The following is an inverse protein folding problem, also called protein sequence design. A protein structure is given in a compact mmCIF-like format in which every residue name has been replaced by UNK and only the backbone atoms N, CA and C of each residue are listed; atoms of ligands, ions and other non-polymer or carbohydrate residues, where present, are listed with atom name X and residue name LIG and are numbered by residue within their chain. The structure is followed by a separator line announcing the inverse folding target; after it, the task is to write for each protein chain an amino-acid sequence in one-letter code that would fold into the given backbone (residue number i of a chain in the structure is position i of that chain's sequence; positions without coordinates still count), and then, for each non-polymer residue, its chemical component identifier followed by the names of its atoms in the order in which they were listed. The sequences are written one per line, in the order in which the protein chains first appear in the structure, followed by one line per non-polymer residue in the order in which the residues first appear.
data_IF_699871274777
#
_entry.id   IF_699871274777
#
_cell.length_a   1.000
_cell.length_b   1.000
_cell.length_c   1.000
_cell.angle_alpha   90.00
_cell.angle_beta   90.00
_cell.angle_gamma   90.00
#
_symmetry.space_group_name_H-M   'P 1'
#
loop_
_entity.id
_entity.type
_entity.pdbx_description
1 polymer ?
#
# COMPACT_ATOMS: atom_id res chain seq x y z
N UNK A 1 16.09 45.62 5.19
CA UNK A 1 15.91 45.27 6.97
C UNK A 1 14.21 46.00 7.14
N UNK A 2 13.52 44.66 7.79
CA UNK A 2 11.87 45.57 7.40
C UNK A 2 11.92 46.18 8.94
N UNK A 3 11.42 47.40 8.72
CA UNK A 3 11.54 48.62 9.71
C UNK A 3 10.19 48.02 11.29
N UNK A 4 9.01 47.01 10.84
CA UNK A 4 8.33 46.74 11.81
C UNK A 4 8.84 45.42 12.40
N UNK A 5 9.26 44.39 12.10
CA UNK A 5 9.80 43.31 12.79
C UNK A 5 11.45 42.56 12.70
N UNK A 6 11.95 44.12 12.01
CA UNK A 6 14.09 43.61 12.10
C UNK A 6 14.11 42.52 10.86
N UNK A 7 13.36 41.65 10.21
CA UNK A 7 13.86 40.72 9.21
C UNK A 7 14.59 41.39 8.17
N UNK A 8 15.80 40.81 7.52
CA UNK A 8 16.67 41.11 6.55
C UNK A 8 16.14 40.61 5.49
N UNK A 9 15.56 41.55 4.47
CA UNK A 9 15.31 41.30 3.19
C UNK A 9 16.16 41.41 2.01
N UNK A 10 15.79 40.57 0.97
CA UNK A 10 17.13 40.93 -0.06
C UNK A 10 16.44 41.60 -1.03
N UNK A 11 17.01 42.97 -1.50
CA UNK A 11 16.35 43.55 -2.75
C UNK A 11 16.28 43.08 -4.02
N UNK A 12 16.07 42.83 -4.48
CA UNK A 12 15.75 42.06 -6.32
C UNK A 12 15.28 43.36 -7.20
N UNK A 13 16.34 43.57 -7.89
CA UNK A 13 15.55 44.28 -8.90
C UNK A 13 14.95 43.75 -10.09
N UNK A 14 13.97 44.13 -10.25
CA UNK A 14 12.86 43.85 -11.72
C UNK A 14 12.56 44.88 -12.61
N UNK A 15 12.55 44.47 -13.24
CA UNK A 15 11.99 45.12 -14.84
C UNK A 15 10.43 44.63 -15.04
N UNK A 16 9.73 44.41 -14.25
CA UNK A 16 8.45 44.01 -14.40
C UNK A 16 7.75 44.97 -13.55
N UNK A 17 6.44 45.31 -14.47
CA UNK A 17 5.39 46.50 -13.96
C UNK A 17 4.66 46.34 -12.94
N UNK A 18 4.46 44.99 -13.16
CA UNK A 18 3.46 44.66 -12.28
C UNK A 18 3.66 43.32 -11.27
N UNK A 19 3.65 42.85 -10.14
CA UNK A 19 3.73 41.45 -9.28
C UNK A 19 2.58 41.26 -8.52
N UNK A 20 1.98 40.14 -8.68
CA UNK A 20 1.28 39.79 -7.94
C UNK A 20 1.48 38.48 -6.87
N UNK A 21 1.63 37.87 -5.86
CA UNK A 21 1.74 37.47 -4.74
C UNK A 21 0.28 36.72 -4.01
N UNK A 22 0.71 35.10 -4.08
CA UNK A 22 -0.58 35.22 -3.04
C UNK A 22 -0.45 34.00 -2.33
N UNK A 23 -0.61 34.01 -1.32
CA UNK A 23 -0.43 32.87 -0.19
C UNK A 23 -1.44 32.89 1.20
N UNK A 24 -1.29 31.39 1.72
CA UNK A 24 -2.07 31.17 2.73
C UNK A 24 -1.23 31.72 4.13
N UNK A 25 -1.90 31.87 4.96
CA UNK A 25 -1.38 32.76 6.21
C UNK A 25 -1.55 31.82 7.70
N UNK A 26 -1.27 31.28 8.74
CA UNK A 26 -1.89 30.61 9.80
C UNK A 26 -2.10 31.40 11.11
N UNK A 27 -3.35 31.31 11.46
CA UNK A 27 -2.99 31.96 13.08
C UNK A 27 -3.36 30.47 13.94
N UNK A 28 -2.64 30.48 15.00
CA UNK A 28 -3.05 29.60 15.92
C UNK A 28 -3.49 29.68 17.24
N UNK A 29 -4.80 30.06 17.86
CA UNK A 29 -5.21 30.86 18.84
C UNK A 29 -5.98 29.74 19.61
N UNK A 30 -6.87 30.45 20.94
CA UNK A 30 -7.39 29.38 21.89
C UNK A 30 -8.65 30.22 21.98
N UNK A 31 -10.03 29.84 21.56
CA UNK A 31 -11.28 30.06 22.23
C UNK A 31 -11.98 29.66 22.71
N UNK A 32 -12.93 30.06 23.78
CA UNK A 32 -13.94 28.96 24.35
C UNK A 32 -13.29 27.74 24.91
N UNK A 33 -11.96 27.21 25.11
CA UNK A 33 -11.28 26.13 25.86
C UNK A 33 -10.89 25.14 24.14
N UNK A 34 -11.66 25.91 22.68
CA UNK A 34 -10.78 24.75 21.93
C UNK A 34 -9.80 25.32 21.28
N UNK A 35 -8.76 25.00 20.79
CA UNK A 35 -7.59 24.55 20.27
C UNK A 35 -8.25 25.09 18.18
N UNK A 36 -7.96 26.39 17.90
CA UNK A 36 -8.34 26.89 16.75
C UNK A 36 -7.32 27.44 15.78
N UNK A 37 -7.30 26.48 14.71
CA UNK A 37 -6.29 27.22 13.65
C UNK A 37 -7.09 27.56 12.38
N UNK A 38 -6.46 29.11 12.09
CA UNK A 38 -7.02 29.73 11.69
C UNK A 38 -6.57 29.99 10.00
N UNK A 39 -7.04 30.16 8.61
CA UNK A 39 -6.28 30.31 7.51
C UNK A 39 -6.94 31.47 6.97
N UNK A 40 -6.20 32.16 6.52
CA UNK A 40 -6.34 33.29 5.58
C UNK A 40 -5.77 33.38 4.52
N UNK A 41 -6.54 33.36 3.31
CA UNK A 41 -5.85 34.01 1.88
C UNK A 41 -5.16 35.42 2.15
N UNK A 42 -4.22 35.45 1.78
CA UNK A 42 -3.53 36.82 1.52
C UNK A 42 -3.15 36.56 -0.10
N UNK A 43 -3.29 37.88 -0.48
CA UNK A 43 -2.97 38.53 -1.80
C UNK A 43 -1.95 39.69 -1.49
N UNK A 44 -1.43 40.23 -2.18
CA UNK A 44 -0.45 41.40 -2.62
C UNK A 44 -0.23 41.53 -4.20
N UNK A 45 -0.84 42.68 -4.66
CA UNK A 45 -1.01 42.92 -5.97
C UNK A 45 0.10 44.28 -5.59
N UNK A 46 1.35 44.39 -6.59
CA UNK A 46 2.47 45.17 -6.79
C UNK A 46 1.83 46.24 -8.07
N UNK A 47 1.97 47.40 -8.18
CA UNK A 47 2.22 48.21 -9.71
C UNK A 47 3.63 49.69 -9.82
N UNK A 48 4.12 49.42 -10.52
CA UNK A 48 5.06 50.29 -10.60
C UNK A 48 3.86 51.73 -10.74
N UNK A 49 4.23 52.81 -9.52
CA UNK A 49 3.68 53.89 -9.23
C UNK A 49 2.57 54.02 -8.60
N UNK A 50 2.23 53.12 -7.84
CA UNK A 50 0.96 52.48 -7.39
C UNK A 50 1.07 52.12 -5.66
N UNK A 51 0.31 52.52 -4.99
CA UNK A 51 0.26 51.88 -3.88
C UNK A 51 0.29 49.88 -3.57
N UNK A 52 0.81 49.31 -2.87
CA UNK A 52 0.69 48.24 -2.89
C UNK A 52 -0.67 47.73 -2.38
N UNK A 53 -1.79 47.08 -2.90
CA UNK A 53 -2.93 46.27 -2.84
C UNK A 53 -2.90 45.63 -2.08
N UNK A 54 -2.97 45.07 -0.74
CA UNK A 54 -2.84 44.12 0.08
C UNK A 54 -4.67 43.49 0.52
N UNK A 55 -5.30 42.45 -0.03
CA UNK A 55 -6.68 42.00 0.27
C UNK A 55 -5.86 40.46 1.31
N UNK A 56 -6.74 40.20 2.85
CA UNK A 56 -6.49 39.39 3.41
C UNK A 56 -8.21 38.76 3.81
N UNK A 57 -7.91 37.45 3.59
CA UNK A 57 -9.56 37.04 3.77
C UNK A 57 -9.11 35.48 4.76
N UNK A 58 -10.21 35.60 5.24
CA UNK A 58 -10.37 34.34 6.43
C UNK A 58 -11.02 33.26 5.19
N UNK A 59 -10.37 32.25 5.33
CA UNK A 59 -10.97 30.56 4.28
C UNK A 59 -11.17 29.72 4.78
N UNK A 60 -10.78 29.35 6.15
CA UNK A 60 -11.09 27.90 6.32
C UNK A 60 -10.31 28.11 8.53
N UNK A 61 -11.15 27.24 9.40
CA UNK A 61 -11.00 27.35 10.62
C UNK A 61 -11.36 25.93 11.40
N UNK A 62 -10.15 25.37 11.86
CA UNK A 62 -10.38 24.07 12.36
C UNK A 62 -10.20 24.45 14.17
N UNK A 63 -11.52 23.93 14.39
CA UNK A 63 -11.91 23.85 16.04
C UNK A 63 -11.45 22.65 16.41
N UNK A 64 -10.67 22.49 17.61
CA UNK A 64 -10.36 20.76 17.70
C UNK A 64 -10.53 21.53 19.70
N UNK A 65 -11.39 20.25 19.94
CA UNK A 65 -12.02 20.47 21.28
C UNK A 65 -10.47 19.83 22.00
N UNK A 66 -10.50 19.65 23.31
CA UNK A 66 -9.43 18.88 24.21
C UNK A 66 -9.30 17.78 23.97
N UNK A 67 -10.43 17.13 23.80
CA UNK A 67 -10.79 15.38 23.46
C UNK A 67 -10.67 15.08 21.89
N UNK A 68 -9.99 16.03 21.38
CA UNK A 68 -9.40 15.80 19.54
C UNK A 68 -10.94 16.10 18.89
N UNK A 69 -11.79 15.85 18.97
CA UNK A 69 -13.16 16.26 18.25
C UNK A 69 -13.12 17.29 17.24
N UNK A 70 -13.15 17.62 16.10
CA UNK A 70 -12.97 18.76 15.42
C UNK A 70 -14.17 18.90 14.73
N UNK A 71 -14.44 20.38 14.41
CA UNK A 71 -15.48 21.17 13.42
C UNK A 71 -14.58 21.79 12.27
N UNK A 72 -14.72 21.94 11.29
CA UNK A 72 -14.33 22.48 10.49
C UNK A 72 -14.98 23.64 9.77
N UNK A 73 -15.04 25.08 9.88
CA UNK A 73 -15.65 26.19 8.93
C UNK A 73 -14.72 27.01 8.01
N UNK A 74 -15.48 26.43 6.65
CA UNK A 74 -14.77 27.21 5.80
C UNK A 74 -15.59 27.85 4.55
N UNK A 75 -15.18 28.65 4.28
CA UNK A 75 -15.92 28.97 2.72
C UNK A 75 -16.06 28.55 1.39
N UNK A 76 -16.71 28.32 0.92
CA UNK A 76 -16.98 27.26 -0.25
C UNK A 76 -16.17 27.48 -1.40
N UNK A 77 -15.59 26.57 -1.94
CA UNK A 77 -15.09 26.23 -3.37
C UNK A 77 -16.00 25.99 -4.48
N UNK A 78 -15.46 26.38 -5.62
CA UNK A 78 -16.47 26.17 -6.84
C UNK A 78 -15.12 25.57 -8.04
N UNK A 79 -15.51 25.10 -8.77
CA UNK A 79 -14.66 25.15 -10.35
C UNK A 79 -14.77 26.40 -11.20
N UNK A 80 -13.20 26.83 -11.52
CA UNK A 80 -13.45 28.17 -12.48
C UNK A 80 -13.47 27.83 -13.45
N UNK A 81 -14.15 28.53 -14.82
CA UNK A 81 -14.12 28.28 -16.07
C UNK A 81 -12.42 27.28 -16.55
N UNK A 82 -11.09 27.26 -16.09
CA UNK A 82 -10.39 26.75 -16.61
C UNK A 82 -9.76 25.87 -15.25
N UNK A 83 -10.86 24.69 -15.05
CA UNK A 83 -10.77 23.96 -14.26
C UNK A 83 -9.96 23.94 -12.71
N UNK A 84 -9.44 25.66 -12.39
CA UNK A 84 -9.12 25.18 -10.66
C UNK A 84 -10.26 25.73 -9.99
N UNK A 85 -10.32 24.97 -9.04
CA UNK A 85 -11.12 25.13 -7.40
C UNK A 85 -10.38 26.34 -7.24
N UNK A 86 -11.34 27.25 -6.99
CA UNK A 86 -11.13 28.48 -6.42
C UNK A 86 -11.95 28.98 -5.53
N UNK A 87 -11.86 29.82 -4.27
CA UNK A 87 -12.55 30.21 -3.65
C UNK A 87 -13.36 31.12 -3.67
N UNK A 88 -15.14 30.69 -3.33
CA UNK A 88 -16.12 31.38 -3.76
C UNK A 88 -15.68 32.64 -2.57
N UNK A 89 -15.79 33.66 -2.80
CA UNK A 89 -15.66 35.11 -1.46
C UNK A 89 -16.94 35.47 -1.48
N UNK A 90 -17.50 34.98 -2.35
CA UNK A 90 -19.35 35.73 -1.86
C UNK A 90 -20.12 34.90 -0.53
N UNK A 91 -19.27 33.77 -0.59
CA UNK A 91 -19.70 32.55 0.73
C UNK A 91 -19.47 33.17 1.98
N UNK A 92 -19.77 32.98 2.94
CA UNK A 92 -19.65 32.96 4.50
C UNK A 92 -18.52 31.51 4.57
N UNK A 93 -18.28 31.69 6.17
CA UNK A 93 -17.71 30.77 6.65
C UNK A 93 -18.75 29.95 7.79
N UNK A 94 -19.10 28.60 6.86
CA UNK A 94 -19.87 27.93 7.55
C UNK A 94 -19.40 26.34 7.68
N UNK A 95 -19.89 25.55 8.50
CA UNK A 95 -19.31 24.35 8.99
C UNK A 95 -19.83 22.86 7.63
N UNK A 96 -18.90 22.92 7.50
CA UNK A 96 -18.79 21.41 6.27
C UNK A 96 -18.21 20.63 6.83
N UNK A 97 -18.42 19.34 6.24
CA UNK A 97 -18.25 18.05 5.88
C UNK A 97 -16.30 17.92 5.91
N UNK A 98 -15.60 17.30 6.06
CA UNK A 98 -14.26 16.85 5.93
C UNK A 98 -14.15 16.76 5.01
N UNK A 99 -15.01 15.83 3.92
CA UNK A 99 -14.54 15.61 2.66
C UNK A 99 -14.40 16.98 1.47
N UNK A 100 -15.58 17.79 2.08
CA UNK A 100 -16.03 19.18 1.39
C UNK A 100 -14.93 20.49 2.47
N UNK A 101 -14.22 20.03 2.89
CA UNK A 101 -13.32 21.14 3.50
C UNK A 101 -11.68 20.64 3.24
N UNK A 102 -11.49 22.08 1.92
CA UNK A 102 -10.40 21.83 1.20
C UNK A 102 -9.17 21.68 2.49
N UNK A 103 -7.87 21.15 2.36
CA UNK A 103 -7.09 20.97 3.07
C UNK A 103 -5.77 22.23 3.03
N UNK A 104 -5.86 23.00 3.76
CA UNK A 104 -5.14 24.64 3.63
C UNK A 104 -3.42 24.64 4.65
N UNK A 105 -2.62 24.41 3.70
CA UNK A 105 -1.51 24.56 4.32
C UNK A 105 -0.74 25.99 4.14
N UNK A 106 -0.94 26.41 5.47
CA UNK A 106 0.05 27.88 5.29
C UNK A 106 1.75 27.63 4.71
N UNK A 107 1.75 28.93 4.20
CA UNK A 107 3.28 29.09 4.13
C UNK A 107 3.48 29.66 5.48
N UNK A 108 3.21 30.43 5.69
CA UNK A 108 3.63 30.83 7.19
C UNK A 108 2.58 30.95 8.38
N UNK A 109 2.96 31.38 9.49
CA UNK A 109 2.25 31.63 10.97
C UNK A 109 2.45 32.29 11.79
N UNK A 110 1.73 33.15 12.09
CA UNK A 110 1.81 34.09 13.21
C UNK A 110 2.37 33.80 14.05
N UNK A 111 3.67 34.62 14.78
CA UNK A 111 4.54 34.21 15.79
C UNK A 111 3.99 33.48 17.33
N UNK A 112 3.32 34.90 17.47
CA UNK A 112 2.50 34.51 18.45
C UNK A 112 1.22 33.18 18.72
N UNK A 113 1.91 32.51 18.65
CA UNK A 113 0.61 30.89 19.10
C UNK A 113 0.31 30.91 20.09
N UNK A 114 -0.97 30.57 20.27
CA UNK A 114 -1.34 29.77 21.63
C UNK A 114 -2.14 28.90 21.79
N UNK A 115 -1.98 27.95 22.63
CA UNK A 115 -2.12 26.52 22.76
C UNK A 115 -3.15 26.21 23.88
N UNK A 116 -4.55 25.61 23.91
CA UNK A 116 -4.83 24.86 24.81
C UNK A 116 -3.79 24.08 26.02
N UNK A 117 -4.54 23.98 27.33
CA UNK A 117 -3.20 23.42 28.09
C UNK A 117 -2.83 21.86 27.45
N UNK A 118 -3.96 20.90 27.13
CA UNK A 118 -3.80 19.62 26.92
C UNK A 118 -2.94 19.52 26.14
N UNK A 119 -2.67 20.57 24.91
CA UNK A 119 -1.75 20.17 23.80
C UNK A 119 -0.79 20.37 24.48
N UNK A 120 -0.03 21.01 25.42
CA UNK A 120 1.13 21.01 26.33
C UNK A 120 1.30 19.97 26.97
N UNK A 121 0.41 19.91 27.70
CA UNK A 121 0.31 18.37 28.58
C UNK A 121 0.68 17.12 28.18
N UNK A 122 0.19 17.22 26.57
CA UNK A 122 -0.02 16.08 26.16
C UNK A 122 1.37 16.04 24.90
N UNK A 123 2.66 16.49 25.40
CA UNK A 123 4.02 16.77 24.74
C UNK A 123 4.60 17.55 23.69
N UNK A 124 3.91 18.63 23.11
CA UNK A 124 3.83 19.66 22.49
C UNK A 124 4.83 20.69 22.63
N UNK A 125 6.00 20.66 22.01
CA UNK A 125 6.75 21.33 22.46
C UNK A 125 6.89 22.72 20.50
N UNK A 126 6.22 22.68 20.00
CA UNK A 126 6.26 23.57 19.15
C UNK A 126 6.84 23.20 17.84
N UNK A 127 6.81 21.78 17.18
CA UNK A 127 7.11 21.01 15.98
C UNK A 127 6.04 20.02 15.81
N UNK A 128 5.47 20.22 14.82
CA UNK A 128 4.45 19.04 14.37
C UNK A 128 5.35 17.99 13.56
N UNK A 129 6.34 17.52 13.44
CA UNK A 129 6.81 16.22 12.97
C UNK A 129 6.70 16.16 11.83
N UNK A 130 6.16 17.15 10.83
CA UNK A 130 6.35 17.32 8.69
C UNK A 130 4.71 16.59 9.34
N UNK A 131 3.69 16.29 10.58
CA UNK A 131 2.21 16.22 10.04
C UNK A 131 1.69 17.82 10.04
N UNK A 132 0.29 17.84 9.36
CA UNK A 132 -0.28 19.29 9.80
C UNK A 132 -0.62 19.54 11.28
N UNK A 133 -0.79 20.77 11.66
CA UNK A 133 -1.13 20.91 12.75
C UNK A 133 -2.77 20.47 13.07
N UNK A 134 -3.55 20.24 12.47
CA UNK A 134 -5.02 19.77 12.63
C UNK A 134 -4.74 18.23 12.58
N UNK A 135 -3.93 17.52 11.77
CA UNK A 135 -4.23 16.00 11.83
C UNK A 135 -3.04 16.03 13.62
N UNK A 136 -2.12 16.48 13.55
CA UNK A 136 -1.02 16.32 14.59
C UNK A 136 -2.34 16.47 16.09
N UNK A 137 -2.97 17.46 16.19
CA UNK A 137 -3.94 18.07 17.21
C UNK A 137 -4.58 16.78 18.03
N UNK A 138 -5.47 17.01 16.37
CA UNK A 138 -6.51 15.66 16.64
C UNK A 138 -5.84 14.15 17.40
N UNK A 139 -4.82 13.79 16.79
CA UNK A 139 -4.32 12.57 17.12
C UNK A 139 -3.80 12.61 18.48
N UNK A 140 -3.30 13.34 18.91
CA UNK A 140 -2.45 13.39 20.07
C UNK A 140 -3.44 14.06 21.34
N UNK A 141 -4.85 14.55 20.91
CA UNK A 141 -5.58 14.68 22.16
C UNK A 141 -6.73 13.77 21.75
N UNK A 142 -6.72 12.67 21.20
CA UNK A 142 -7.83 11.65 20.57
C UNK A 142 -7.55 10.76 21.29
N UNK A 143 -5.97 10.05 20.94
CA UNK A 143 -5.47 8.73 21.49
C UNK A 143 -4.64 9.29 22.53
N UNK A 144 -4.74 8.28 24.16
CA UNK A 144 -3.07 8.35 24.80
C UNK A 144 -2.14 7.76 24.24
N UNK A 145 -2.18 6.94 23.37
CA UNK A 145 -1.49 6.27 22.44
C UNK A 145 -0.54 7.07 21.53
N UNK A 146 -0.80 7.39 21.17
CA UNK A 146 -0.54 8.87 20.07
C UNK A 146 0.39 9.92 21.03
N UNK A 147 -0.34 9.80 22.10
CA UNK A 147 0.48 11.30 23.24
C UNK A 147 1.55 10.65 23.77
N UNK A 148 2.05 9.33 24.01
CA UNK A 148 2.67 8.62 24.40
C UNK A 148 4.26 8.13 23.38
N UNK A 149 3.45 8.08 22.20
CA UNK A 149 4.60 7.52 20.93
C UNK A 149 5.43 9.26 20.90
N UNK A 150 4.53 10.50 20.89
CA UNK A 150 5.16 12.12 20.94
C UNK A 150 6.39 11.95 22.33
N UNK A 151 5.98 11.44 23.45
CA UNK A 151 6.49 11.75 25.08
C UNK A 151 7.92 10.80 24.78
N UNK A 152 7.51 9.32 24.44
CA UNK A 152 8.88 8.64 24.08
C UNK A 152 9.79 8.53 22.96
N UNK A 153 9.38 10.20 22.18
CA UNK A 153 10.50 10.21 21.21
C UNK A 153 9.83 9.13 19.93
N UNK A 154 8.73 8.66 19.60
CA UNK A 154 8.68 7.61 18.78
C UNK A 154 8.31 8.16 17.75
N UNK A 155 8.73 9.08 16.68
CA UNK A 155 7.94 10.09 16.02
C UNK A 155 7.78 9.34 14.32
N UNK A 156 8.56 8.59 14.14
CA UNK A 156 8.36 7.97 13.20
C UNK A 156 6.77 6.89 12.82
N UNK A 157 7.03 6.53 14.27
CA UNK A 157 5.64 5.31 14.70
C UNK A 157 4.45 6.71 14.78
N UNK A 158 4.37 7.78 15.54
CA UNK A 158 3.74 8.87 15.34
C UNK A 158 2.89 9.37 13.77
N UNK A 159 4.54 9.51 13.06
CA UNK A 159 3.67 10.43 12.20
C UNK A 159 3.34 8.83 10.90
N UNK A 160 3.75 7.64 11.15
CA UNK A 160 3.18 6.47 10.31
C UNK A 160 1.63 6.10 10.71
N UNK A 161 1.51 6.24 11.68
CA UNK A 161 0.02 5.61 12.23
C UNK A 161 -0.94 7.66 12.16
N UNK A 162 -0.52 8.33 12.19
CA UNK A 162 -1.29 9.80 11.76
C UNK A 162 -1.88 9.57 10.35
N UNK A 163 -0.43 8.96 9.15
CA UNK A 163 -1.23 9.27 7.95
C UNK A 163 -1.84 8.23 7.71
N UNK A 164 -1.43 7.01 7.87
CA UNK A 164 -1.75 5.45 7.43
C UNK A 164 -3.26 5.09 8.44
N UNK A 165 -4.30 5.06 7.20
CA UNK A 165 -5.47 4.54 8.12
C UNK A 165 -5.94 3.02 8.03
N UNK A 166 -4.70 2.36 7.20
CA UNK A 166 -4.90 1.01 6.67
C UNK A 166 -4.34 0.04 7.91
N UNK A 167 -3.37 0.45 8.66
CA UNK A 167 -2.87 -0.33 9.79
C UNK A 167 -3.60 0.36 11.06
N UNK A 168 -3.79 -0.63 11.97
CA UNK A 168 -4.72 -0.86 13.09
C UNK A 168 -3.53 -0.49 14.07
N UNK A 169 -3.01 0.47 15.33
CA UNK A 169 -2.30 0.27 15.96
C UNK A 169 -2.17 -0.08 16.84
N UNK A 170 -3.64 -0.59 17.45
CA UNK A 170 -4.13 -1.54 18.28
C UNK A 170 -3.28 -2.97 17.90
N UNK A 171 -3.06 -3.52 16.63
CA UNK A 171 -2.42 -4.67 16.31
C UNK A 171 -0.58 -4.84 16.89
N UNK A 172 -0.41 -3.51 16.93
CA UNK A 172 1.61 -3.15 17.16
C UNK A 172 1.63 -2.74 18.06
N UNK A 173 0.21 -2.59 19.30
CA UNK A 173 0.65 -1.76 20.55
C UNK A 173 1.14 -2.28 21.68
N UNK A 174 1.15 -3.83 21.44
CA UNK A 174 1.99 -4.56 22.61
C UNK A 174 3.11 -4.30 22.47
N UNK A 175 4.04 -4.51 21.00
CA UNK A 175 5.05 -4.97 20.66
C UNK A 175 5.86 -3.49 20.98
N UNK A 176 5.70 -1.84 20.79
CA UNK A 176 5.31 -0.85 20.45
C UNK A 176 6.02 -0.60 22.01
N UNK A 177 4.89 -0.91 23.17
CA UNK A 177 5.40 -0.68 24.75
C UNK A 177 6.52 -1.43 24.71
N UNK A 178 6.93 -2.48 24.44
CA UNK A 178 7.86 -2.92 24.75
C UNK A 178 9.25 -2.12 23.80
N UNK A 179 8.94 -1.94 22.58
CA UNK A 179 10.26 -1.31 21.74
C UNK A 179 10.03 0.30 22.88
N UNK A 180 9.23 1.12 23.26
CA UNK A 180 9.73 2.22 24.27
C UNK A 180 10.52 1.83 25.57
N UNK A 181 9.87 0.74 26.15
CA UNK A 181 10.57 -0.04 26.99
C UNK A 181 12.30 0.18 27.51
N UNK A 182 12.43 -0.45 26.14
CA UNK A 182 13.92 -1.32 26.23
C UNK A 182 14.59 0.05 25.36
N UNK A 183 14.07 1.73 25.24
CA UNK A 183 14.61 2.21 24.82
C UNK A 183 14.94 2.38 22.73
N UNK A 184 14.47 1.13 21.95
CA UNK A 184 14.16 1.32 20.95
C UNK A 184 13.67 2.32 20.12
N UNK A 185 14.24 3.06 19.26
CA UNK A 185 13.90 3.76 18.34
C UNK A 185 13.56 2.97 17.29
N UNK A 186 12.03 2.66 16.52
CA UNK A 186 11.85 2.16 15.25
C UNK A 186 12.05 3.76 13.91
N UNK A 187 12.88 3.29 13.18
CA UNK A 187 12.80 4.18 12.32
C UNK A 187 12.41 4.00 11.35
N UNK A 188 12.41 2.44 11.10
CA UNK A 188 11.61 2.03 9.35
C UNK A 188 9.86 1.27 9.77
N UNK A 189 9.24 1.95 9.73
CA UNK A 189 8.11 1.87 10.84
C UNK A 189 7.54 0.64 9.72
N UNK A 190 7.70 1.09 8.41
CA UNK A 190 6.80 0.20 7.43
C UNK A 190 7.36 -1.60 7.58
N UNK A 191 8.77 -1.63 7.12
CA UNK A 191 9.64 -3.07 7.99
C UNK A 191 9.43 -3.54 9.05
N UNK A 192 9.16 -2.12 9.97
CA UNK A 192 9.03 -3.01 11.39
C UNK A 192 7.65 -3.71 11.42
N UNK A 193 6.26 -2.69 10.69
CA UNK A 193 5.30 -3.93 11.48
C UNK A 193 5.44 -5.02 10.54
N UNK A 194 6.01 -4.65 8.94
CA UNK A 194 6.01 -6.13 8.49
C UNK A 194 6.50 -7.16 9.12
N UNK A 195 7.80 -6.97 9.34
CA UNK A 195 8.57 -7.49 10.82
C UNK A 195 7.73 -8.74 11.61
N UNK A 196 6.88 -7.48 12.39
CA UNK A 196 6.02 -7.89 13.21
C UNK A 196 5.23 -8.95 12.99
N UNK A 197 4.10 -8.50 11.99
CA UNK A 197 3.39 -9.73 11.09
C UNK A 197 3.93 -11.25 11.03
N UNK A 198 5.28 -11.14 10.41
CA UNK A 198 6.23 -12.49 10.08
C UNK A 198 6.62 -13.17 11.37
N UNK A 199 6.55 -12.71 13.02
CA UNK A 199 7.06 -12.87 14.01
C UNK A 199 5.64 -13.33 14.24
N UNK A 200 4.51 -12.77 14.47
CA UNK A 200 3.67 -13.68 14.41
C UNK A 200 3.02 -14.27 13.93
N UNK A 201 2.87 -14.71 12.34
CA UNK A 201 3.16 -15.67 11.77
C UNK A 201 3.76 -17.04 11.97
N UNK A 202 4.92 -16.65 12.42
CA UNK A 202 5.88 -17.70 13.25
C UNK A 202 5.54 -18.04 14.64
N UNK A 203 4.55 -17.55 15.24
CA UNK A 203 4.12 -17.49 17.05
C UNK A 203 5.12 -17.63 17.66
N UNK A 204 5.68 -16.34 17.14
CA UNK A 204 6.74 -15.59 18.40
C UNK A 204 6.53 -14.96 19.37
N UNK A 205 7.14 -14.95 20.29
CA UNK A 205 6.35 -13.59 21.64
C UNK A 205 6.39 -12.40 21.52
N UNK A 206 5.40 -11.44 20.88
CA UNK A 206 5.67 -10.33 20.70
C UNK A 206 5.71 -9.26 21.76
N UNK A 207 5.76 -10.37 22.95
CA UNK A 207 6.06 -8.94 24.33
C UNK A 207 7.79 -9.34 24.75
N UNK A 208 8.27 -10.34 23.88
CA UNK A 208 9.80 -10.60 23.87
C UNK A 208 10.54 -9.26 23.35
N UNK A 209 11.23 -8.19 24.04
CA UNK A 209 12.31 -7.66 23.17
C UNK A 209 12.89 -8.47 22.24
N UNK A 210 13.67 -9.19 22.96
CA UNK A 210 14.55 -10.18 21.77
C UNK A 210 14.13 -10.02 20.51
N UNK A 211 12.61 -10.17 20.45
CA UNK A 211 12.08 -10.51 18.92
C UNK A 211 11.77 -9.25 18.10
N UNK A 212 10.97 -8.07 19.37
CA UNK A 212 10.44 -7.24 18.52
C UNK A 212 11.35 -5.80 18.36
N UNK A 213 12.77 -6.14 18.81
CA UNK A 213 13.82 -4.96 18.96
C UNK A 213 14.93 -5.46 18.39
N UNK A 214 15.23 -5.67 17.21
CA UNK A 214 16.08 -6.52 16.44
C UNK A 214 17.34 -5.28 16.03
N UNK A 215 18.61 -6.18 16.20
CA UNK A 215 19.53 -5.77 16.07
C UNK A 215 19.73 -4.78 14.78
N UNK A 216 19.32 -5.81 13.71
CA UNK A 216 19.17 -5.20 12.54
C UNK A 216 18.41 -5.57 11.98
N UNK A 217 16.77 -4.38 11.96
CA UNK A 217 15.63 -4.82 11.66
C UNK A 217 15.44 -5.33 9.80
N UNK A 218 16.44 -5.04 9.34
CA UNK A 218 16.32 -5.25 7.89
C UNK A 218 17.02 -6.57 7.44
N UNK A 219 17.93 -6.83 8.22
CA UNK A 219 18.50 -8.55 8.04
C UNK A 219 17.48 -9.27 8.48
N UNK A 220 16.99 -8.79 9.78
CA UNK A 220 16.09 -10.40 10.43
C UNK A 220 14.56 -10.67 9.65
N UNK A 221 14.07 -9.40 9.05
CA UNK A 221 12.98 -9.08 8.70
C UNK A 221 13.00 -10.47 7.27
N UNK A 222 14.28 -9.80 6.25
CA UNK A 222 14.72 -10.60 4.90
C UNK A 222 14.99 -12.22 5.41
N UNK A 223 15.44 -12.50 6.45
CA UNK A 223 15.70 -13.72 7.47
C UNK A 223 14.14 -14.99 7.22
N UNK A 224 12.99 -13.82 7.89
CA UNK A 224 11.81 -14.47 8.01
C UNK A 224 11.25 -14.72 6.79
N UNK A 225 10.95 -13.34 5.76
CA UNK A 225 9.99 -13.54 4.63
C UNK A 225 10.85 -14.68 3.73
N UNK A 226 12.30 -14.90 3.53
CA UNK A 226 12.63 -16.20 2.96
C UNK A 226 12.25 -17.66 3.77
N UNK A 227 12.27 -17.52 4.80
CA UNK A 227 11.49 -18.67 5.88
C UNK A 227 9.93 -18.75 5.45
N UNK A 228 8.98 -17.66 5.38
CA UNK A 228 7.75 -17.72 5.07
C UNK A 228 7.53 -17.79 3.65
N UNK A 229 7.95 -17.71 2.62
CA UNK A 229 8.41 -18.11 1.14
C UNK A 229 8.56 -19.68 1.41
N UNK A 230 9.69 -20.25 1.77
CA UNK A 230 9.81 -21.44 1.38
C UNK A 230 9.01 -22.58 2.27
N UNK A 231 8.42 -22.24 3.13
CA UNK A 231 7.27 -22.43 3.93
C UNK A 231 5.41 -22.71 3.21
N UNK A 232 5.55 -21.54 2.52
CA UNK A 232 4.55 -21.52 1.18
C UNK A 232 4.79 -22.61 0.13
N UNK A 233 5.91 -22.20 -0.84
CA UNK A 233 6.08 -23.22 -1.62
C UNK A 233 6.01 -25.02 -1.61
N UNK A 234 6.51 -25.21 -0.18
CA UNK A 234 5.89 -26.44 0.78
C UNK A 234 4.76 -26.65 0.43
N UNK A 235 3.94 -26.01 1.38
CA UNK A 235 2.65 -26.43 1.43
C UNK A 235 1.98 -26.57 0.20
N UNK A 236 2.02 -25.58 -1.08
CA UNK A 236 1.53 -25.27 -2.45
C UNK A 236 2.08 -27.30 -2.93
N UNK A 237 3.63 -27.61 -2.69
CA UNK A 237 3.57 -28.48 -3.27
C UNK A 237 3.01 -30.12 -2.71
N UNK A 238 2.81 -29.82 -1.34
CA UNK A 238 1.88 -30.74 -0.77
C UNK A 238 0.52 -30.79 -1.24
N UNK A 239 -0.31 -29.56 -1.23
CA UNK A 239 -1.62 -29.71 -1.76
C UNK A 239 -1.46 -30.01 -3.51
N UNK A 240 -0.28 -29.27 -3.86
CA UNK A 240 -0.30 -30.42 -5.42
C UNK A 240 -0.33 -32.11 -5.39
N UNK A 241 0.48 -32.25 -4.65
CA UNK A 241 0.29 -33.85 -4.63
C UNK A 241 -0.71 -34.20 -3.70
N UNK A 242 -1.32 -33.93 -2.94
CA UNK A 242 -2.31 -34.51 -2.68
C UNK A 242 -3.54 -34.50 -3.69
N UNK A 243 -3.67 -33.03 -4.94
CA UNK A 243 -4.28 -32.98 -5.51
C UNK A 243 -4.07 -34.26 -6.73
N UNK A 244 -2.93 -34.81 -6.80
CA UNK A 244 -2.84 -36.00 -7.87
C UNK A 244 -2.86 -36.89 -7.25
N UNK A 245 -3.10 -37.60 -6.08
CA UNK A 245 -3.25 -38.75 -5.73
C UNK A 245 -4.76 -38.48 -5.59
N UNK A 246 -5.51 -37.91 -5.31
CA UNK A 246 -6.89 -37.93 -5.80
C UNK A 246 -7.77 -38.27 -6.93
N UNK A 247 -7.16 -37.09 -7.56
CA UNK A 247 -7.36 -37.45 -9.20
C UNK A 247 -7.07 -38.77 -9.69
N UNK A 248 -5.85 -39.30 -9.34
CA UNK A 248 -4.95 -40.65 -9.43
C UNK A 248 -6.22 -41.52 -9.87
N UNK A 249 -6.78 -42.11 -9.03
CA UNK A 249 -7.92 -43.07 -8.45
C UNK A 249 -8.61 -43.24 -10.10
N UNK A 250 -9.15 -42.17 -10.00
CA UNK A 250 -10.55 -41.57 -11.14
C UNK A 250 -9.59 -41.97 -12.61
N UNK A 251 -8.40 -41.59 -12.66
CA UNK A 251 -7.79 -41.68 -14.21
C UNK A 251 -7.42 -42.86 -14.31
N UNK A 252 -6.84 -43.64 -13.21
CA UNK A 252 -6.60 -45.07 -13.44
C UNK A 252 -8.07 -46.19 -14.06
N UNK A 253 -9.38 -45.74 -13.09
CA UNK A 253 -10.83 -46.12 -13.44
C UNK A 253 -10.86 -46.21 -14.92
N UNK A 254 -10.98 -44.83 -15.31
CA UNK A 254 -11.34 -44.17 -16.58
C UNK A 254 -10.07 -44.53 -17.99
N UNK A 255 -8.98 -44.94 -17.75
CA UNK A 255 -8.48 -45.25 -19.07
C UNK A 255 -7.40 -46.64 -18.47
N UNK A 256 -7.54 -47.40 -17.65
CA UNK A 256 -6.91 -48.77 -17.16
C UNK A 256 -6.97 -49.62 -19.09
N UNK A 257 -7.84 -49.23 -19.78
CA UNK A 257 -7.53 -49.93 -20.77
C UNK A 257 -6.72 -49.45 -21.87
N UNK A 258 -6.61 -48.62 -21.82
CA UNK A 258 -5.36 -47.27 -22.42
C UNK A 258 -4.08 -47.26 -22.34
N UNK A 259 -3.81 -47.63 -21.03
CA UNK A 259 -2.30 -47.91 -20.47
C UNK A 259 -1.53 -48.52 -20.99
N UNK A 260 -0.37 -48.04 -21.33
CA UNK A 260 0.73 -48.84 -22.07
C UNK A 260 0.69 -49.07 -23.50
N UNK A 261 -0.38 -48.25 -24.23
CA UNK A 261 -0.43 -48.10 -25.59
C UNK A 261 0.76 -47.07 -25.90
N UNK A 262 1.75 -47.57 -26.76
CA UNK A 262 2.56 -46.70 -27.83
C UNK A 262 3.06 -47.13 -29.03
N UNK A 263 3.13 -46.09 -29.72
CA UNK A 263 3.61 -45.78 -31.20
C UNK A 263 4.58 -45.80 -31.58
N UNK A 264 5.19 -46.29 -32.46
CA UNK A 264 6.82 -45.46 -32.78
C UNK A 264 6.93 -45.96 -34.75
N UNK A 265 7.11 -45.08 -35.25
CA UNK A 265 8.04 -45.30 -36.48
C UNK A 265 9.28 -45.64 -36.53
N UNK A 266 9.83 -45.53 -35.50
CA UNK A 266 11.71 -45.56 -34.80
C UNK A 266 12.46 -44.24 -34.59
N UNK A 267 11.61 -43.04 -34.90
CA UNK A 267 12.24 -41.44 -34.57
C UNK A 267 11.21 -40.92 -33.59
N UNK A 268 9.81 -41.21 -34.04
CA UNK A 268 8.89 -40.45 -32.67
C UNK A 268 8.51 -41.46 -32.42
N UNK A 269 8.34 -41.31 -30.88
CA UNK A 269 7.56 -42.13 -29.69
C UNK A 269 6.32 -41.68 -29.46
N UNK A 270 4.95 -42.05 -29.67
CA UNK A 270 3.74 -41.68 -28.87
C UNK A 270 3.37 -42.49 -27.95
N UNK A 271 3.52 -41.93 -26.77
CA UNK A 271 2.79 -42.92 -25.15
C UNK A 271 1.86 -42.27 -25.21
N UNK A 272 0.55 -43.11 -24.49
CA UNK A 272 -0.41 -42.72 -23.60
C UNK A 272 0.15 -41.90 -21.96
N UNK A 273 -0.46 -41.59 -21.33
CA UNK A 273 0.22 -40.23 -20.43
C UNK A 273 -0.13 -41.86 -19.14
N UNK A 274 0.78 -41.96 -18.63
CA UNK A 274 0.63 -43.24 -17.53
C UNK A 274 -0.15 -42.58 -15.79
N UNK A 275 -0.44 -41.82 -15.83
CA UNK A 275 -0.83 -41.25 -14.13
C UNK A 275 -0.66 -39.53 -14.52
N UNK A 276 -1.56 -39.51 -13.50
CA UNK A 276 -1.85 -38.61 -13.38
C UNK A 276 -0.65 -37.10 -13.45
N UNK A 277 0.55 -37.16 -12.49
CA UNK A 277 1.73 -36.87 -12.28
C UNK A 277 2.32 -36.38 -13.53
N UNK A 278 1.92 -37.20 -14.50
CA UNK A 278 2.55 -36.61 -16.11
C UNK A 278 2.07 -35.96 -16.67
N UNK A 279 0.24 -35.95 -16.86
CA UNK A 279 -0.19 -34.78 -16.78
C UNK A 279 0.75 -33.15 -16.46
N UNK A 280 0.61 -33.20 -15.28
CA UNK A 280 1.41 -32.41 -14.78
C UNK A 280 2.86 -32.02 -14.92
N UNK A 281 3.58 -32.71 -15.85
CA UNK A 281 5.36 -32.84 -15.83
C UNK A 281 4.92 -32.34 -17.46
N UNK A 282 3.84 -32.90 -18.19
CA UNK A 282 4.16 -32.58 -19.55
C UNK A 282 3.22 -31.16 -19.83
N UNK A 283 2.12 -30.72 -18.82
CA UNK A 283 2.17 -28.98 -18.83
C UNK A 283 2.91 -28.08 -18.62
N UNK A 284 4.10 -28.30 -17.40
CA UNK A 284 5.27 -27.85 -17.20
C UNK A 284 6.60 -27.83 -18.22
N UNK A 285 6.28 -29.03 -19.26
CA UNK A 285 7.82 -28.94 -19.83
C UNK A 285 7.41 -28.23 -20.78
N UNK A 286 5.97 -28.71 -21.48
CA UNK A 286 5.08 -27.85 -22.71
C UNK A 286 4.79 -26.58 -22.96
N UNK A 287 4.42 -26.21 -21.10
CA UNK A 287 3.89 -24.55 -21.18
C UNK A 287 2.54 -25.05 -21.30
N UNK A 288 1.38 -25.86 -21.47
CA UNK A 288 0.27 -25.42 -21.82
C UNK A 288 -0.59 -26.14 -20.44
N UNK A 289 -1.94 -26.44 -21.16
CA UNK A 289 -2.66 -26.38 -19.33
C UNK A 289 -3.69 -27.74 -19.42
N UNK A 290 -2.76 -28.42 -19.82
CA UNK A 290 -3.04 -30.03 -19.82
C UNK A 290 -3.48 -30.89 -18.78
N UNK A 291 -2.96 -30.17 -17.90
CA UNK A 291 -3.20 -30.82 -16.33
C UNK A 291 -3.98 -29.93 -15.63
N UNK A 292 -3.66 -28.67 -15.82
CA UNK A 292 -4.85 -27.43 -15.21
C UNK A 292 -6.55 -27.39 -15.36
N UNK A 293 -6.58 -27.76 -17.00
CA UNK A 293 -7.86 -28.00 -17.33
C UNK A 293 -8.26 -29.54 -17.21
N UNK A 294 -7.67 -30.27 -16.78
CA UNK A 294 -8.10 -31.57 -16.10
C UNK A 294 -8.55 -32.36 -17.01
N UNK A 295 -7.53 -32.36 -18.25
CA UNK A 295 -7.65 -33.70 -19.36
C UNK A 295 -8.25 -34.92 -18.89
N UNK A 296 -7.16 -35.31 -18.06
CA UNK A 296 -6.94 -36.67 -16.86
C UNK A 296 -8.33 -36.93 -17.03
N UNK A 297 -9.71 -36.55 -16.81
CA UNK A 297 -10.53 -36.85 -16.29
C UNK A 297 -11.84 -36.85 -17.81
N UNK A 298 -10.94 -36.31 -18.70
CA UNK A 298 -12.46 -36.53 -20.17
C UNK A 298 -12.59 -38.02 -20.55
N UNK A 299 -13.81 -37.98 -20.88
CA UNK A 299 -13.83 -39.83 -20.91
C UNK A 299 -13.94 -39.97 -22.40
N UNK A 300 -13.92 -39.22 -23.53
CA UNK A 300 -14.17 -39.32 -24.75
C UNK A 300 -12.97 -39.24 -25.55
N UNK A 301 -11.72 -38.39 -24.38
CA UNK A 301 -10.56 -38.64 -25.71
C UNK A 301 -9.29 -39.16 -24.68
N UNK A 302 -8.29 -39.71 -25.39
CA UNK A 302 -7.18 -39.90 -24.77
C UNK A 302 -6.04 -39.16 -25.09
N UNK A 303 -4.92 -38.90 -23.93
CA UNK A 303 -3.83 -37.58 -24.14
C UNK A 303 -2.86 -38.60 -24.14
N UNK A 304 -1.93 -38.27 -24.96
CA UNK A 304 -0.90 -38.89 -25.19
C UNK A 304 0.47 -38.12 -25.76
N UNK A 305 1.27 -38.31 -25.28
CA UNK A 305 2.68 -37.54 -25.16
C UNK A 305 3.92 -38.06 -26.45
N UNK A 306 4.06 -37.07 -27.17
CA UNK A 306 5.05 -37.54 -28.90
C UNK A 306 6.22 -36.85 -28.02
N UNK A 307 7.05 -37.83 -28.52
CA UNK A 307 8.95 -37.78 -27.88
C UNK A 307 9.85 -38.37 -28.80
N UNK A 308 10.88 -37.38 -29.17
CA UNK A 308 12.38 -37.73 -29.50
C UNK A 308 13.19 -37.87 -29.02
N UNK A 309 13.66 -39.15 -29.10
CA UNK A 309 14.80 -39.57 -28.33
C UNK A 309 14.32 -38.94 -26.26
N UNK A 310 13.42 -39.74 -26.59
CA UNK A 310 13.22 -38.96 -24.82
C UNK A 310 12.63 -37.97 -24.56
N UNK A 311 12.29 -36.91 -25.18
CA UNK A 311 12.11 -35.38 -25.16
C UNK A 311 10.60 -34.98 -25.91
N UNK A 312 10.37 -34.49 -24.74
CA UNK A 312 8.63 -34.44 -24.85
C UNK A 312 8.56 -33.31 -26.01
N UNK A 313 8.03 -33.26 -27.42
CA UNK A 313 7.19 -32.15 -28.16
C UNK A 313 6.66 -31.63 -28.00
N UNK A 314 5.27 -32.89 -28.33
CA UNK A 314 4.06 -32.49 -28.68
C UNK A 314 3.15 -33.24 -27.49
N UNK A 315 1.79 -32.75 -27.00
CA UNK A 315 0.60 -33.67 -26.15
C UNK A 315 -0.23 -33.44 -27.39
N UNK A 316 -0.48 -34.67 -27.43
CA UNK A 316 -1.29 -35.25 -28.50
C UNK A 316 -3.15 -35.56 -28.04
N UNK A 317 -3.79 -35.12 -28.53
CA UNK A 317 -5.35 -35.51 -27.62
C UNK A 317 -6.24 -36.79 -29.01
N UNK A 318 -6.40 -37.48 -28.73
CA UNK A 318 -7.02 -38.55 -29.49
C UNK A 318 -8.95 -38.54 -28.82
N UNK A 319 -9.57 -38.98 -29.50
CA UNK A 319 -10.66 -39.51 -30.02
C UNK A 319 -11.12 -40.80 -29.81
N UNK A 320 -11.96 -40.78 -28.78
CA UNK A 320 -11.87 -42.51 -28.29
C UNK A 320 -13.16 -42.90 -29.45
N UNK A 321 -14.12 -42.04 -29.99
CA UNK A 321 -15.39 -42.61 -30.71
C UNK A 321 -15.02 -42.68 -32.20
N UNK A 322 -14.09 -41.65 -32.55
CA UNK A 322 -13.67 -41.99 -34.21
C UNK A 322 -11.79 -42.00 -34.22
N UNK A 323 -11.16 -41.98 -33.30
CA UNK A 323 -9.65 -42.90 -33.65
C UNK A 323 -8.87 -41.62 -34.31
N UNK A 324 -9.41 -40.30 -34.17
CA UNK A 324 -9.03 -39.52 -35.39
C UNK A 324 -8.05 -38.46 -34.12
N UNK A 325 -6.97 -37.94 -34.44
CA UNK A 325 -6.25 -36.82 -33.95
C UNK A 325 -7.10 -35.46 -33.73
N UNK A 326 -7.96 -35.33 -32.67
CA UNK A 326 -8.78 -33.54 -32.20
C UNK A 326 -7.71 -32.73 -32.21
N UNK A 327 -6.17 -32.66 -31.71
CA UNK A 327 -5.18 -31.55 -31.61
C UNK A 327 -3.92 -32.36 -30.94
N UNK A 328 -2.85 -31.58 -31.47
CA UNK A 328 -1.61 -31.97 -31.36
C UNK A 328 -0.92 -30.67 -31.11
N UNK A 329 -0.45 -30.10 -29.80
CA UNK A 329 0.07 -29.20 -29.00
C UNK A 329 1.54 -29.22 -28.77
N UNK A 330 2.71 -28.25 -28.95
CA UNK A 330 3.70 -28.85 -28.41
C UNK A 330 3.78 -27.47 -27.59
N UNK A 331 5.34 -27.01 -27.53
CA UNK A 331 5.49 -25.79 -26.50
C UNK A 331 4.75 -24.21 -26.73
N UNK A 332 4.08 -24.24 -25.57
CA UNK A 332 3.13 -22.80 -25.47
C UNK A 332 2.03 -22.94 -26.78
N UNK A 333 1.61 -24.49 -26.87
CA UNK A 333 0.26 -24.56 -27.52
C UNK A 333 0.91 -24.21 -29.39
N UNK A 334 1.86 -24.25 -29.72
CA UNK A 334 2.41 -24.36 -31.15
C UNK A 334 2.05 -25.54 -31.79
N UNK A 335 2.34 -25.44 -33.01
CA UNK A 335 2.87 -26.66 -34.29
C UNK A 335 3.92 -26.47 -34.32
N UNK A 336 4.16 -27.80 -34.03
CA UNK A 336 5.63 -28.30 -34.34
C UNK A 336 5.67 -28.95 -35.84
N UNK A 337 7.12 -29.33 -36.02
CA UNK A 337 7.51 -29.63 -37.47
C UNK A 337 6.85 -31.47 -37.50
N UNK A 338 6.67 -32.11 -36.60
CA UNK A 338 6.32 -33.30 -36.53
C UNK A 338 4.30 -33.06 -36.05
N UNK A 339 4.01 -32.06 -36.29
CA UNK A 339 2.25 -31.63 -36.18
C UNK A 339 1.80 -32.79 -36.77
N UNK A 340 1.97 -33.04 -38.02
CA UNK A 340 0.95 -33.70 -39.59
C UNK A 340 1.66 -35.49 -39.79
N UNK A 341 2.98 -35.76 -39.04
CA UNK A 341 3.00 -37.09 -38.67
C UNK A 341 2.29 -38.12 -37.72
#
# INVERSE_FOLDING_TARGET
TCPHCGTKEKVIDSRKQSFKQAEYYGIYTVCGGFQVLRYFFLEKNCQVGNPAQLYCREVVQHWISPSGKSVIMARSRCMSVLYYDVWNWSSDLEIRQERQAHLVSPTAVYPHKRFIPEVKRNGFRGDFHGLSPRNFFRNILSDSRMETLLKSGQIDLLRYFSIKRSQNLDDYWASIRICIRNKYTVSDVSIWCDYVDLLQFFGKDLSNAKFVCPADLRAEHDRLMRKKQAWQKRQEKEKQREQILKNETQYQELKSKFLGLEFSDGQLHVRVLQDVNEFFEEGNILKHCVYANAYFLKTDTLILSAQINGKRIETVEVSLATFQVVQARGVCNQNTEWHDQ
#
